data_IF_477135259023
#
_entry.id   IF_477135259023
#
_cell.length_a   1.000
_cell.length_b   1.000
_cell.length_c   1.000
_cell.angle_alpha   90.00
_cell.angle_beta   90.00
_cell.angle_gamma   90.00
#
_symmetry.space_group_name_H-M   'P 1'
#
loop_
_entity.id
_entity.type
_entity.pdbx_description
1 polymer ?
#
# COMPACT_ATOMS: atom_id res chain seq x y z
N UNK A 1 -24.56 4.69 -67.12
CA UNK A 1 -24.84 4.36 -65.37
C UNK A 1 -24.71 3.01 -65.67
N UNK A 2 -23.58 2.20 -65.43
CA UNK A 2 -23.31 0.61 -65.26
C UNK A 2 -23.08 0.19 -63.86
N UNK A 3 -23.58 -0.43 -63.30
CA UNK A 3 -23.74 -1.02 -62.11
C UNK A 3 -23.01 -2.51 -62.37
N UNK A 4 -22.11 -2.21 -61.57
CA UNK A 4 -20.55 -3.97 -61.61
C UNK A 4 -21.22 -4.02 -60.25
N UNK A 5 -21.84 -5.59 -60.65
CA UNK A 5 -22.18 -6.48 -58.96
C UNK A 5 -20.47 -7.46 -59.42
N UNK A 6 -20.07 -7.09 -57.95
CA UNK A 6 -18.81 -8.19 -57.78
C UNK A 6 -19.55 -9.56 -56.34
N UNK A 7 -19.24 -10.85 -56.55
CA UNK A 7 -19.48 -12.12 -55.94
C UNK A 7 -18.23 -11.99 -54.58
N UNK A 8 -19.09 -11.56 -53.78
CA UNK A 8 -18.12 -12.32 -52.40
C UNK A 8 -17.86 -14.17 -52.24
N UNK A 9 -16.89 -14.23 -52.30
CA UNK A 9 -16.36 -15.82 -51.88
C UNK A 9 -15.85 -15.54 -50.74
N UNK A 10 -16.32 -16.69 -49.80
CA UNK A 10 -15.98 -16.85 -48.81
C UNK A 10 -15.43 -18.64 -48.50
N UNK A 11 -14.12 -18.81 -48.23
CA UNK A 11 -13.66 -20.14 -48.46
C UNK A 11 -13.56 -20.30 -46.72
N UNK A 12 -14.56 -21.30 -46.20
CA UNK A 12 -14.21 -21.87 -45.00
C UNK A 12 -12.73 -23.07 -45.44
N UNK A 13 -12.25 -22.22 -43.93
CA UNK A 13 -11.09 -23.59 -44.28
C UNK A 13 -11.50 -24.58 -42.63
N UNK A 14 -11.56 -25.96 -42.74
CA UNK A 14 -11.89 -26.61 -41.61
C UNK A 14 -10.21 -27.18 -41.32
N UNK A 15 -9.77 -27.01 -40.12
CA UNK A 15 -8.63 -27.56 -39.68
C UNK A 15 -9.24 -28.91 -38.94
N UNK A 16 -8.55 -29.88 -39.53
CA UNK A 16 -8.65 -31.25 -38.59
C UNK A 16 -7.55 -31.02 -37.78
N UNK A 17 -8.21 -31.43 -36.67
CA UNK A 17 -7.00 -31.65 -35.57
C UNK A 17 -6.91 -33.46 -35.12
N UNK A 18 -6.22 -33.94 -35.47
CA UNK A 18 -5.56 -35.57 -34.92
C UNK A 18 -5.19 -35.28 -33.77
N UNK A 19 -5.90 -36.34 -32.96
CA UNK A 19 -4.95 -36.62 -31.47
C UNK A 19 -4.17 -37.64 -32.16
N UNK A 20 -3.17 -37.07 -31.34
CA UNK A 20 -1.75 -38.54 -31.57
C UNK A 20 -2.30 -38.81 -29.66
N UNK A 21 -2.38 -40.27 -29.47
CA UNK A 21 -2.00 -40.80 -28.02
C UNK A 21 -1.01 -41.36 -27.64
N UNK A 22 -0.57 -41.27 -26.64
CA UNK A 22 0.85 -42.03 -26.16
C UNK A 22 2.02 -41.24 -25.41
N UNK A 23 2.04 -41.19 -24.47
CA UNK A 23 3.09 -41.48 -23.19
C UNK A 23 2.94 -42.13 -22.31
N UNK A 24 3.39 -43.11 -21.24
CA UNK A 24 3.02 -43.74 -20.56
C UNK A 24 3.39 -43.34 -19.57
N UNK A 25 2.56 -43.28 -18.33
CA UNK A 25 2.44 -42.77 -17.04
C UNK A 25 3.89 -43.55 -16.27
N UNK A 26 5.25 -43.41 -16.04
CA UNK A 26 5.94 -43.79 -15.02
C UNK A 26 5.69 -43.53 -13.26
N UNK A 27 4.91 -44.16 -12.78
CA UNK A 27 4.85 -43.81 -11.33
C UNK A 27 6.56 -43.99 -10.20
N UNK A 28 6.86 -43.20 -9.67
CA UNK A 28 8.04 -42.58 -9.14
C UNK A 28 7.17 -42.69 -7.27
N UNK A 29 7.73 -43.37 -6.89
CA UNK A 29 7.72 -43.63 -5.30
C UNK A 29 7.84 -42.35 -4.41
N UNK A 30 6.97 -41.57 -4.07
CA UNK A 30 7.69 -40.62 -2.86
C UNK A 30 7.64 -41.11 -1.42
N UNK A 31 9.24 -41.34 -1.13
CA UNK A 31 10.10 -41.11 -0.09
C UNK A 31 11.04 -41.06 0.09
N UNK A 32 11.37 -40.18 1.09
CA UNK A 32 12.45 -39.19 1.39
C UNK A 32 13.07 -38.15 0.96
N UNK A 33 13.08 -37.29 2.14
CA UNK A 33 13.48 -36.01 2.60
C UNK A 33 14.04 -34.89 1.80
N UNK A 34 13.77 -33.93 2.54
CA UNK A 34 14.03 -32.95 3.77
C UNK A 34 13.26 -31.54 3.61
N UNK A 35 12.65 -30.83 4.50
CA UNK A 35 11.79 -29.91 4.09
C UNK A 35 12.69 -28.80 4.10
N UNK A 36 12.61 -27.83 2.80
CA UNK A 36 13.37 -26.58 2.23
C UNK A 36 12.96 -25.47 3.13
N UNK A 37 13.78 -25.07 3.99
CA UNK A 37 13.44 -23.62 4.49
C UNK A 37 13.25 -22.27 3.73
N UNK A 38 12.03 -22.24 4.12
CA UNK A 38 11.21 -21.34 3.26
C UNK A 38 12.62 -19.82 3.26
N UNK A 39 12.49 -19.80 1.11
CA UNK A 39 13.49 -19.06 1.32
C UNK A 39 12.75 -17.39 1.52
N UNK A 40 13.50 -16.56 1.85
CA UNK A 40 12.82 -15.28 2.72
C UNK A 40 13.28 -14.43 0.84
N UNK A 41 12.17 -14.12 0.14
CA UNK A 41 12.18 -13.93 -1.41
C UNK A 41 11.65 -11.75 -1.10
N UNK A 42 11.55 -11.48 -0.02
CA UNK A 42 11.59 -10.36 0.58
C UNK A 42 13.16 -9.89 -0.03
N UNK A 43 14.38 -10.61 0.25
CA UNK A 43 15.87 -10.35 0.73
C UNK A 43 15.98 -9.94 -1.32
N UNK A 44 15.87 -10.84 -1.60
CA UNK A 44 16.65 -10.91 -3.50
C UNK A 44 16.57 -9.49 -3.98
N UNK A 45 16.19 -8.22 -3.51
CA UNK A 45 16.16 -7.13 -4.54
C UNK A 45 17.30 -6.32 -3.71
N UNK A 46 18.02 -7.01 -3.01
CA UNK A 46 19.15 -5.74 -2.03
C UNK A 46 20.41 -6.90 -2.11
N UNK A 47 20.72 -7.82 -2.84
CA UNK A 47 21.74 -8.85 -3.44
C UNK A 47 22.10 -8.32 -4.66
N UNK A 48 21.71 -7.01 -5.25
CA UNK A 48 22.76 -6.64 -6.88
C UNK A 48 24.44 -7.04 -6.54
N UNK A 49 24.49 -8.35 -6.66
CA UNK A 49 25.93 -8.32 -7.36
C UNK A 49 26.45 -7.81 -8.04
N UNK A 50 27.25 -7.57 -8.96
CA UNK A 50 27.26 -6.57 -10.36
C UNK A 50 26.84 -7.31 -11.19
N UNK A 51 25.72 -6.55 -12.47
CA UNK A 51 24.94 -7.03 -13.47
C UNK A 51 26.45 -7.69 -14.42
N UNK A 52 26.39 -8.74 -14.80
CA UNK A 52 27.52 -8.94 -15.59
C UNK A 52 27.48 -8.03 -16.82
N UNK A 53 28.23 -7.95 -17.58
CA UNK A 53 28.45 -6.35 -18.38
C UNK A 53 28.23 -6.86 -19.74
N UNK A 54 27.06 -6.14 -20.40
CA UNK A 54 26.14 -5.95 -21.22
C UNK A 54 26.88 -6.74 -22.89
N UNK A 55 26.61 -7.44 -23.39
CA UNK A 55 27.31 -8.22 -24.86
C UNK A 55 27.37 -7.56 -25.85
N UNK A 56 28.15 -8.07 -26.56
CA UNK A 56 27.73 -7.10 -28.22
C UNK A 56 26.75 -7.58 -28.87
N UNK A 57 26.04 -8.84 -28.82
CA UNK A 57 25.11 -9.02 -29.58
C UNK A 57 23.80 -8.27 -28.83
N UNK A 58 24.05 -8.05 -27.14
CA UNK A 58 22.75 -7.32 -26.44
C UNK A 58 22.85 -5.64 -26.99
N UNK A 59 24.05 -5.56 -27.25
CA UNK A 59 24.10 -3.98 -27.72
C UNK A 59 23.88 -3.50 -29.52
N UNK A 60 23.80 -4.74 -30.22
CA UNK A 60 23.13 -4.97 -31.25
C UNK A 60 21.92 -5.06 -31.69
N UNK A 61 20.83 -5.99 -30.96
CA UNK A 61 19.91 -6.07 -30.95
C UNK A 61 18.93 -4.59 -30.12
N UNK A 62 19.58 -4.21 -28.95
CA UNK A 62 19.03 -2.85 -29.07
C UNK A 62 18.72 -1.58 -30.05
N UNK A 63 20.34 -1.44 -30.63
CA UNK A 63 20.45 -0.68 -31.16
C UNK A 63 19.34 -0.95 -32.64
N UNK A 64 19.52 -2.26 -32.90
CA UNK A 64 18.38 -2.47 -34.05
C UNK A 64 16.77 -2.24 -33.93
N UNK A 65 16.48 -2.53 -32.63
CA UNK A 65 15.25 -2.30 -32.44
C UNK A 65 14.71 -1.03 -32.32
N UNK A 66 16.00 0.31 -31.55
CA UNK A 66 16.23 1.46 -31.65
C UNK A 66 16.09 1.84 -33.53
N UNK A 67 16.53 1.69 -34.73
CA UNK A 67 16.31 1.96 -35.96
C UNK A 67 14.77 1.72 -36.14
N UNK A 68 14.53 1.06 -35.13
CA UNK A 68 13.00 0.63 -36.09
C UNK A 68 11.83 1.08 -35.52
N UNK A 69 11.90 1.66 -34.02
CA UNK A 69 11.21 2.29 -33.51
C UNK A 69 11.04 4.05 -33.69
N UNK A 70 11.91 4.90 -34.20
CA UNK A 70 12.18 5.75 -34.77
C UNK A 70 11.90 5.90 -36.14
N UNK A 71 12.23 5.40 -37.35
CA UNK A 71 11.40 5.74 -38.35
C UNK A 71 10.15 5.33 -38.39
N UNK A 72 9.15 4.45 -37.26
CA UNK A 72 7.94 4.08 -37.38
C UNK A 72 6.72 5.04 -36.60
N UNK A 73 7.68 5.94 -35.98
CA UNK A 73 7.59 7.17 -34.95
C UNK A 73 7.18 8.39 -36.32
N UNK A 74 8.27 8.71 -36.76
CA UNK A 74 8.70 9.29 -37.70
C UNK A 74 7.50 9.38 -39.01
N UNK A 75 6.75 8.18 -39.55
CA UNK A 75 6.05 8.01 -40.47
C UNK A 75 4.62 8.49 -40.01
N UNK A 76 4.69 8.27 -38.88
CA UNK A 76 3.59 8.75 -37.86
C UNK A 76 3.43 10.15 -37.46
N UNK A 77 4.23 11.31 -38.05
CA UNK A 77 3.97 12.64 -37.38
C UNK A 77 4.23 12.94 -35.75
N UNK A 78 5.58 11.57 -35.48
CA UNK A 78 6.00 11.47 -34.07
C UNK A 78 7.37 11.78 -34.22
N UNK A 79 7.90 12.88 -32.87
CA UNK A 79 9.46 13.40 -32.55
C UNK A 79 9.73 11.73 -32.55
N UNK A 80 11.25 11.44 -33.12
CA UNK A 80 12.10 10.86 -32.82
C UNK A 80 12.39 10.66 -31.12
N UNK A 81 12.61 9.47 -31.02
CA UNK A 81 13.16 9.38 -29.44
C UNK A 81 14.82 9.54 -29.24
N UNK A 82 15.20 9.88 -28.29
CA UNK A 82 16.92 10.13 -28.05
C UNK A 82 17.38 8.91 -26.45
N UNK A 83 17.89 8.52 -27.57
CA UNK A 83 19.01 7.08 -26.13
C UNK A 83 19.16 8.02 -24.61
N UNK A 84 18.86 6.94 -23.41
CA UNK A 84 18.90 7.01 -22.00
C UNK A 84 20.15 6.15 -21.93
N UNK A 85 21.26 6.43 -21.60
CA UNK A 85 22.28 5.12 -21.29
C UNK A 85 21.74 4.75 -20.05
N UNK A 86 20.98 5.49 -18.79
CA UNK A 86 20.32 5.37 -17.55
C UNK A 86 19.42 4.36 -17.74
N UNK A 87 18.25 5.17 -18.97
CA UNK A 87 17.42 4.14 -18.79
C UNK A 87 17.37 2.72 -19.30
N UNK A 88 18.26 2.59 -20.85
CA UNK A 88 18.99 1.19 -20.95
C UNK A 88 19.46 0.76 -19.98
N UNK A 89 20.31 1.24 -18.68
CA UNK A 89 20.85 0.06 -17.62
C UNK A 89 20.00 -0.23 -17.22
N UNK A 90 18.82 0.17 -16.67
CA UNK A 90 17.51 0.22 -15.81
C UNK A 90 16.84 -1.09 -16.17
N UNK A 91 16.54 -0.64 -17.81
CA UNK A 91 15.72 -1.53 -18.54
C UNK A 91 16.37 -3.37 -18.98
N UNK A 92 17.68 -3.33 -19.13
CA UNK A 92 18.66 -4.38 -18.88
C UNK A 92 18.33 -5.58 -17.56
N UNK A 93 18.65 -4.57 -16.23
CA UNK A 93 18.59 -5.07 -14.98
C UNK A 93 17.34 -5.78 -14.71
N UNK A 94 16.15 -5.25 -15.87
CA UNK A 94 14.27 -6.11 -15.82
C UNK A 94 14.65 -6.94 -16.77
N UNK A 95 15.13 -6.66 -18.05
CA UNK A 95 15.19 -7.89 -18.92
C UNK A 95 16.02 -9.05 -17.90
N UNK A 96 16.79 -9.07 -17.63
CA UNK A 96 17.41 -10.12 -16.48
C UNK A 96 17.04 -10.81 -15.60
N UNK A 97 16.11 -9.70 -15.09
CA UNK A 97 15.05 -10.22 -14.29
C UNK A 97 13.63 -10.82 -14.69
N UNK A 98 13.01 -10.56 -15.67
CA UNK A 98 12.38 -11.81 -16.70
C UNK A 98 12.90 -13.01 -16.85
N UNK A 99 14.23 -12.78 -17.83
CA UNK A 99 14.90 -13.96 -18.18
C UNK A 99 15.27 -14.94 -16.91
N UNK A 100 15.85 -14.48 -15.86
CA UNK A 100 16.26 -15.28 -14.80
C UNK A 100 15.06 -15.75 -13.72
N UNK A 101 14.04 -14.93 -13.25
CA UNK A 101 13.13 -14.94 -12.10
C UNK A 101 11.45 -15.45 -13.10
N UNK A 102 11.59 -15.71 -14.11
CA UNK A 102 10.03 -15.44 -15.18
C UNK A 102 9.42 -14.63 -14.92
N UNK A 103 9.52 -13.51 -14.26
CA UNK A 103 8.94 -12.29 -14.30
C UNK A 103 7.40 -12.20 -15.20
N UNK A 104 6.29 -11.61 -14.94
CA UNK A 104 5.56 -11.60 -15.76
C UNK A 104 5.23 -10.23 -15.97
N UNK A 105 5.08 -9.66 -15.57
CA UNK A 105 5.22 -7.78 -15.26
C UNK A 105 6.40 -6.91 -14.89
N UNK A 106 6.89 -5.67 -15.91
CA UNK A 106 8.14 -5.08 -15.36
C UNK A 106 7.11 -4.22 -14.17
N UNK A 107 7.05 -3.47 -13.22
CA UNK A 107 6.75 -2.15 -12.78
C UNK A 107 8.22 -1.36 -12.07
N UNK A 108 8.36 -0.24 -12.67
CA UNK A 108 9.35 0.57 -12.49
C UNK A 108 9.72 0.79 -11.05
N UNK A 109 10.48 0.63 -10.26
CA UNK A 109 10.53 1.30 -8.67
C UNK A 109 10.70 2.93 -8.93
N UNK A 110 10.40 3.32 -8.34
CA UNK A 110 9.05 4.52 -7.97
C UNK A 110 10.66 5.88 -8.30
N UNK A 111 12.04 5.50 -8.24
CA UNK A 111 13.19 6.19 -7.90
C UNK A 111 14.34 5.69 -9.57
N UNK A 112 13.55 5.26 -10.60
CA UNK A 112 13.83 4.40 -12.02
C UNK A 112 15.12 5.40 -12.85
N UNK A 113 14.57 7.25 -12.62
CA UNK A 113 15.51 7.96 -13.07
C UNK A 113 14.49 8.72 -14.13
N UNK A 114 13.63 8.15 -14.26
CA UNK A 114 12.77 8.78 -15.45
C UNK A 114 10.94 10.10 -14.65
N UNK A 115 11.25 11.23 -14.54
CA UNK A 115 10.24 12.14 -13.26
C UNK A 115 9.41 12.20 -14.73
N UNK A 116 8.97 11.98 -15.70
CA UNK A 116 7.92 12.25 -16.35
C UNK A 116 6.88 11.72 -17.02
N UNK A 117 5.60 11.47 -17.62
CA UNK A 117 4.79 10.50 -17.89
C UNK A 117 5.84 9.15 -18.79
N UNK A 118 5.56 8.51 -18.20
CA UNK A 118 6.38 7.33 -18.76
C UNK A 118 5.54 6.38 -19.42
N UNK A 119 6.47 4.73 -20.09
CA UNK A 119 5.67 3.78 -20.16
C UNK A 119 6.93 2.73 -20.63
N UNK A 120 6.16 1.31 -20.04
CA UNK A 120 7.12 0.59 -20.40
C UNK A 120 6.45 -0.88 -21.07
N UNK A 121 7.04 -1.17 -21.80
CA UNK A 121 6.90 -2.13 -23.02
C UNK A 121 8.00 -3.38 -22.42
N UNK A 122 7.66 -4.42 -21.70
CA UNK A 122 8.32 -6.15 -22.40
C UNK A 122 7.99 -7.31 -23.25
N UNK A 123 9.03 -7.76 -24.04
CA UNK A 123 8.75 -8.70 -24.78
C UNK A 123 9.50 -9.67 -24.91
N UNK A 124 9.20 -10.90 -25.61
CA UNK A 124 10.30 -11.85 -25.67
C UNK A 124 9.98 -12.46 -27.08
N UNK A 125 11.21 -12.50 -27.89
CA UNK A 125 11.29 -12.91 -29.27
C UNK A 125 12.33 -13.51 -29.59
N UNK A 126 13.22 -13.47 -30.69
CA UNK A 126 14.06 -14.19 -31.52
C UNK A 126 14.60 -13.28 -32.46
N UNK A 127 14.51 -12.13 -32.45
CA UNK A 127 14.76 -11.11 -33.28
C UNK A 127 14.23 -9.54 -33.24
N UNK A 128 15.06 -8.76 -33.58
CA UNK A 128 14.79 -7.02 -33.13
C UNK A 128 13.03 -6.98 -33.77
N UNK A 129 13.27 -7.69 -35.10
CA UNK A 129 12.10 -7.69 -35.67
C UNK A 129 10.98 -8.17 -35.39
N UNK A 130 10.98 -9.47 -35.32
CA UNK A 130 10.27 -10.26 -33.93
C UNK A 130 9.52 -9.46 -32.56
N UNK A 131 10.25 -8.60 -32.27
CA UNK A 131 10.11 -7.56 -30.55
C UNK A 131 9.16 -6.87 -31.50
N UNK A 132 9.57 -6.09 -32.17
CA UNK A 132 8.85 -4.63 -33.26
C UNK A 132 8.11 -4.73 -33.32
N UNK A 133 7.38 -6.03 -33.92
CA UNK A 133 6.01 -6.67 -34.66
C UNK A 133 5.24 -6.54 -33.43
N UNK A 134 5.52 -7.35 -32.39
CA UNK A 134 4.80 -7.60 -31.09
C UNK A 134 4.54 -6.34 -30.52
N UNK A 135 5.76 -5.76 -30.03
CA UNK A 135 5.46 -4.11 -29.88
C UNK A 135 3.85 -3.16 -30.54
N UNK A 136 4.48 -3.55 -31.72
CA UNK A 136 3.41 -2.26 -32.95
C UNK A 136 2.17 -3.47 -32.76
N UNK A 137 1.77 -4.47 -32.82
CA UNK A 137 0.29 -4.89 -33.03
C UNK A 137 -0.40 -4.60 -31.84
N UNK A 138 0.17 -4.98 -30.41
CA UNK A 138 -0.34 -4.55 -28.98
C UNK A 138 -0.48 -3.42 -28.41
N UNK A 139 0.67 -2.20 -28.83
CA UNK A 139 0.98 -1.38 -28.12
C UNK A 139 1.49 -0.01 -29.13
N UNK A 140 1.15 -0.10 -30.16
CA UNK A 140 1.10 1.52 -30.93
C UNK A 140 1.34 2.51 -30.41
N UNK A 141 -0.13 2.44 -29.56
CA UNK A 141 -0.43 3.51 -28.97
C UNK A 141 1.10 3.93 -28.44
N UNK A 142 1.27 3.30 -27.23
CA UNK A 142 2.48 3.65 -26.42
C UNK A 142 3.39 4.00 -27.14
N UNK A 143 4.12 3.31 -27.83
CA UNK A 143 5.13 3.88 -28.65
C UNK A 143 5.08 4.83 -29.28
N UNK A 144 3.82 5.69 -29.86
CA UNK A 144 3.21 7.11 -30.48
C UNK A 144 3.33 7.99 -29.55
N UNK A 145 3.34 7.38 -28.11
CA UNK A 145 3.09 9.33 -26.99
C UNK A 145 4.11 10.00 -26.86
N UNK A 146 3.83 11.07 -26.60
CA UNK A 146 4.12 11.98 -26.07
C UNK A 146 5.64 11.92 -25.40
N UNK A 147 6.48 11.36 -25.89
CA UNK A 147 7.87 10.91 -25.10
C UNK A 147 9.11 11.31 -26.10
N UNK A 148 10.04 11.92 -25.39
CA UNK A 148 11.49 12.37 -25.92
C UNK A 148 12.60 11.38 -25.86
N UNK A 149 12.66 10.50 -24.69
CA UNK A 149 13.59 9.31 -24.55
C UNK A 149 13.25 8.30 -24.29
N UNK A 150 13.88 7.26 -24.31
CA UNK A 150 13.91 5.82 -24.36
C UNK A 150 15.14 5.41 -24.02
N UNK A 151 14.71 4.04 -23.44
CA UNK A 151 16.09 3.09 -22.35
C UNK A 151 15.54 1.83 -22.89
N UNK A 152 15.99 1.06 -24.16
CA UNK A 152 16.18 -0.49 -24.16
C UNK A 152 17.01 -1.63 -23.49
N UNK A 153 16.57 -2.37 -23.16
CA UNK A 153 17.58 -3.08 -22.37
C UNK A 153 17.63 -4.41 -22.69
N UNK A 154 18.59 -5.30 -22.94
CA UNK A 154 18.13 -6.60 -23.85
C UNK A 154 18.74 -8.08 -22.97
N UNK A 155 17.98 -9.12 -22.06
CA UNK A 155 19.11 -10.28 -21.96
C UNK A 155 18.54 -11.30 -23.40
N UNK A 156 19.59 -12.28 -23.08
CA UNK A 156 19.40 -13.43 -24.07
C UNK A 156 19.96 -14.78 -23.49
N UNK A 157 19.17 -15.55 -23.96
CA UNK A 157 18.99 -16.75 -23.10
C UNK A 157 18.99 -17.91 -24.60
N UNK A 158 20.08 -18.21 -25.01
CA UNK A 158 19.73 -18.82 -26.19
C UNK A 158 19.66 -18.22 -27.34
N UNK A 159 18.61 -18.55 -28.15
CA UNK A 159 18.16 -18.35 -29.43
C UNK A 159 16.50 -16.75 -28.63
N UNK A 160 16.19 -17.05 -27.56
CA UNK A 160 15.47 -16.27 -26.86
C UNK A 160 15.96 -14.71 -26.42
N UNK A 161 15.20 -14.05 -27.02
CA UNK A 161 15.60 -12.49 -26.61
C UNK A 161 14.25 -11.76 -25.60
N UNK A 162 14.90 -11.56 -24.11
CA UNK A 162 14.02 -10.64 -23.33
C UNK A 162 14.05 -9.15 -23.61
N UNK A 163 13.42 -8.93 -23.35
CA UNK A 163 13.48 -7.03 -24.01
C UNK A 163 12.13 -6.29 -22.86
N UNK A 164 13.14 -5.27 -22.08
CA UNK A 164 12.72 -4.30 -22.10
C UNK A 164 12.80 -2.65 -22.13
N UNK A 165 11.93 -1.98 -22.89
CA UNK A 165 11.97 -0.88 -23.63
C UNK A 165 10.92 0.04 -22.11
N UNK A 166 11.86 1.17 -22.07
CA UNK A 166 10.76 2.27 -21.35
C UNK A 166 10.68 3.52 -22.59
N UNK A 167 9.88 4.35 -21.75
CA UNK A 167 10.02 5.46 -23.02
C UNK A 167 9.33 6.48 -22.34
N UNK A 168 10.24 7.54 -21.80
CA UNK A 168 10.19 8.82 -20.71
C UNK A 168 9.94 10.35 -21.89
N UNK A 169 8.85 11.09 -21.13
CA UNK A 169 8.71 12.25 -21.60
C UNK A 169 10.03 13.56 -21.43
N UNK A 170 10.70 13.27 -20.58
CA UNK A 170 11.70 13.92 -19.88
C UNK A 170 13.21 13.19 -19.77
N UNK A 171 14.09 13.86 -19.90
CA UNK A 171 15.63 13.44 -19.53
C UNK A 171 15.70 12.41 -17.97
N UNK A 172 16.80 11.38 -18.76
CA UNK A 172 16.47 10.77 -17.23
C UNK A 172 17.76 10.95 -16.36
N UNK A 173 17.47 11.39 -15.30
CA UNK A 173 18.50 12.08 -14.32
C UNK A 173 18.96 11.35 -13.53
N UNK A 174 19.93 11.61 -12.39
CA UNK A 174 20.40 11.04 -11.37
C UNK A 174 19.65 10.76 -10.34
N UNK A 175 19.85 9.69 -9.33
CA UNK A 175 18.70 8.94 -9.01
C UNK A 175 18.92 10.23 -7.85
N UNK A 176 18.05 10.96 -7.64
CA UNK A 176 18.08 12.55 -6.84
C UNK A 176 18.22 11.84 -5.71
N UNK A 177 19.44 12.09 -4.41
CA UNK A 177 19.50 11.30 -3.85
C UNK A 177 18.97 12.17 -2.62
N UNK A 178 18.00 11.53 -1.63
CA UNK A 178 17.03 12.06 -0.78
C UNK A 178 18.69 12.20 0.91
N UNK A 179 18.67 13.65 1.26
CA UNK A 179 19.89 13.95 1.57
C UNK A 179 18.48 13.93 3.08
N UNK A 180 18.86 12.73 3.87
CA UNK A 180 17.93 12.57 5.45
C UNK A 180 18.75 13.40 6.35
N UNK A 181 18.03 14.44 6.52
CA UNK A 181 18.94 15.36 7.46
C UNK A 181 17.44 15.85 8.58
N UNK A 182 17.07 15.03 9.20
CA UNK A 182 16.34 14.17 10.99
C UNK A 182 15.99 15.89 11.25
N UNK A 183 17.46 16.63 11.68
CA UNK A 183 17.30 17.68 13.00
C UNK A 183 16.90 18.85 12.03
N UNK A 184 17.47 19.30 11.02
CA UNK A 184 17.00 19.99 10.18
C UNK A 184 15.22 20.14 9.71
N UNK A 185 14.56 18.92 9.46
CA UNK A 185 13.51 18.59 9.31
C UNK A 185 12.64 19.04 10.18
N UNK A 186 12.98 18.43 11.90
CA UNK A 186 12.63 18.94 12.91
C UNK A 186 12.72 20.31 13.15
N UNK A 187 13.51 21.08 13.22
CA UNK A 187 13.89 22.37 13.58
C UNK A 187 12.56 23.60 12.51
N UNK A 188 12.56 22.97 11.03
CA UNK A 188 11.70 23.37 10.39
C UNK A 188 10.14 23.01 10.58
N UNK A 189 9.92 22.14 10.96
CA UNK A 189 8.35 21.57 11.35
C UNK A 189 8.04 21.94 12.85
N UNK A 190 9.31 21.92 13.52
CA UNK A 190 8.33 22.59 14.88
C UNK A 190 8.39 24.39 14.95
N UNK A 191 9.24 25.16 13.69
CA UNK A 191 8.69 26.45 13.79
C UNK A 191 7.42 26.70 12.97
N UNK A 192 6.97 26.06 11.95
CA UNK A 192 6.12 26.07 11.31
C UNK A 192 4.78 25.35 12.34
N UNK A 193 4.43 24.35 12.84
CA UNK A 193 3.91 23.96 13.79
C UNK A 193 3.33 25.07 15.09
N UNK A 194 4.57 25.43 15.68
CA UNK A 194 4.45 26.42 16.86
C UNK A 194 3.84 27.83 16.07
N UNK A 195 4.01 28.46 15.00
CA UNK A 195 3.42 29.41 14.29
C UNK A 195 1.84 28.99 13.94
N UNK A 196 1.55 27.89 13.21
CA UNK A 196 0.12 27.85 13.18
C UNK A 196 -0.46 27.45 14.10
N UNK A 197 0.78 26.98 15.46
CA UNK A 197 -0.24 27.11 17.09
C UNK A 197 -0.41 28.46 17.65
N UNK A 198 -0.19 29.57 17.18
CA UNK A 198 -0.04 31.11 17.50
C UNK A 198 -1.26 31.76 16.96
N UNK A 199 -1.00 31.32 15.35
CA UNK A 199 -2.53 31.75 14.56
C UNK A 199 -3.60 31.31 15.16
N UNK A 200 -3.95 30.02 15.03
CA UNK A 200 -4.94 29.31 15.83
C UNK A 200 -5.54 29.62 16.82
N UNK A 201 -4.64 29.92 18.02
CA UNK A 201 -5.05 30.63 19.48
C UNK A 201 -5.77 31.74 19.48
N UNK A 202 -5.07 32.61 18.48
CA UNK A 202 -5.57 34.20 17.93
C UNK A 202 -6.28 34.69 17.57
N UNK A 203 -7.43 33.28 16.96
CA UNK A 203 -8.55 33.06 16.60
C UNK A 203 -9.44 31.93 17.08
N UNK A 204 -8.93 31.68 18.26
CA UNK A 204 -10.08 30.69 19.42
C UNK A 204 -10.01 29.44 18.85
N UNK A 205 -9.41 29.01 18.03
CA UNK A 205 -9.20 27.40 17.82
C UNK A 205 -8.22 26.50 18.24
N UNK A 206 -8.70 25.28 19.07
CA UNK A 206 -7.58 24.29 19.25
C UNK A 206 -6.10 24.47 18.38
N UNK A 207 -4.70 23.90 19.26
CA UNK A 207 -3.75 23.63 18.16
C UNK A 207 -4.05 22.30 17.48
N UNK A 208 -3.42 21.78 16.46
CA UNK A 208 -4.09 20.22 15.59
C UNK A 208 -3.12 19.41 16.69
N UNK A 209 -3.72 18.44 16.38
CA UNK A 209 -3.39 17.12 17.15
C UNK A 209 -2.56 16.63 15.79
N UNK A 210 -1.31 15.45 16.67
CA UNK A 210 -0.51 14.68 15.04
C UNK A 210 -1.00 12.91 15.41
N UNK A 211 -1.06 12.69 14.48
CA UNK A 211 -1.42 11.14 14.77
C UNK A 211 -0.44 10.00 13.41
N UNK A 212 0.35 9.17 13.76
CA UNK A 212 1.38 8.42 13.22
C UNK A 212 0.74 7.95 11.71
N UNK A 213 -0.26 7.37 12.12
CA UNK A 213 -0.94 6.80 10.49
C UNK A 213 -0.41 8.17 9.21
N UNK A 214 -0.72 9.25 10.15
CA UNK A 214 -1.37 10.78 9.34
C UNK A 214 0.38 11.17 8.70
N UNK A 215 1.65 10.83 9.80
CA UNK A 215 2.57 10.98 9.83
C UNK A 215 3.40 10.29 8.49
N UNK A 216 3.23 8.93 8.32
CA UNK A 216 3.57 8.14 7.81
C UNK A 216 3.04 8.17 6.54
N UNK A 217 1.64 8.76 6.15
CA UNK A 217 1.09 9.35 4.77
C UNK A 217 2.05 10.57 4.69
N UNK A 218 2.25 11.27 5.55
CA UNK A 218 2.78 12.78 4.69
C UNK A 218 4.00 12.28 4.59
N UNK A 219 4.82 11.69 4.96
CA UNK A 219 6.16 11.50 4.67
C UNK A 219 6.63 10.55 3.17
N UNK A 220 5.80 9.78 3.21
CA UNK A 220 5.45 9.03 2.28
C UNK A 220 4.84 10.21 0.72
N UNK A 221 4.39 11.05 1.09
CA UNK A 221 3.86 11.71 -0.28
C UNK A 221 4.68 13.04 -0.21
N UNK A 222 5.69 13.12 0.55
CA UNK A 222 6.87 14.02 0.84
C UNK A 222 8.03 13.73 -0.19
N UNK A 223 8.45 11.87 -0.08
CA UNK A 223 9.23 10.75 -0.67
C UNK A 223 8.84 11.21 -1.97
N UNK A 224 7.62 10.86 -2.18
CA UNK A 224 6.80 11.16 -3.26
C UNK A 224 7.16 12.19 -4.55
N UNK A 225 6.75 13.54 -4.05
CA UNK A 225 7.07 14.50 -4.49
C UNK A 225 8.32 14.82 -4.72
N UNK A 226 9.44 14.65 -3.89
CA UNK A 226 10.68 14.64 -3.88
C UNK A 226 11.54 14.16 -5.05
N UNK A 227 11.09 12.44 -5.17
CA UNK A 227 11.53 11.85 -6.32
C UNK A 227 11.26 12.33 -7.58
N UNK A 228 9.85 12.26 -7.59
CA UNK A 228 9.09 12.97 -8.97
C UNK A 228 9.46 14.16 -9.65
N UNK A 229 9.33 14.96 -8.48
CA UNK A 229 9.18 16.39 -8.89
C UNK A 229 8.26 17.09 -8.77
N UNK A 230 7.06 16.67 -8.58
CA UNK A 230 6.01 16.55 -8.52
C UNK A 230 4.80 16.30 -7.67
N UNK A 231 3.87 16.58 -7.07
CA UNK A 231 3.48 16.58 -6.18
C UNK A 231 1.76 15.71 -6.75
N UNK A 232 1.42 14.39 -6.73
CA UNK A 232 0.80 13.77 -6.29
C UNK A 232 -0.21 14.26 -6.20
N UNK A 233 -1.66 13.87 -6.82
CA UNK A 233 -3.11 14.43 -6.06
C UNK A 233 -3.69 13.20 -5.17
N UNK A 234 -3.40 12.28 -6.00
CA UNK A 234 -3.86 10.28 -5.35
C UNK A 234 -3.68 10.14 -4.13
N UNK A 235 -3.56 10.11 -3.35
CA UNK A 235 -2.83 9.67 -1.41
C UNK A 235 -4.34 9.23 -1.04
N UNK A 236 -4.29 7.71 -0.54
CA UNK A 236 -5.19 7.36 -0.29
C UNK A 236 -5.77 7.91 1.15
N UNK A 237 -6.04 9.17 1.08
CA UNK A 237 -6.49 10.50 2.36
C UNK A 237 -7.70 9.89 2.95
N UNK A 238 -8.88 9.02 2.11
CA UNK A 238 -10.31 8.77 2.86
C UNK A 238 -9.52 7.27 3.75
N UNK A 239 -9.24 6.71 3.94
CA UNK A 239 -8.46 5.49 4.11
C UNK A 239 -7.99 6.00 5.78
N UNK A 240 -6.83 7.21 6.08
CA UNK A 240 -6.34 7.13 6.93
C UNK A 240 -6.98 8.23 7.53
N UNK A 241 -8.11 9.20 7.31
CA UNK A 241 -8.66 9.74 7.50
C UNK A 241 -9.91 9.27 7.99
N UNK A 242 -10.16 8.21 7.58
CA UNK A 242 -10.80 6.99 8.67
C UNK A 242 -12.72 6.97 7.90
N UNK A 243 -12.77 8.16 6.29
CA UNK A 243 -13.72 8.40 5.66
C UNK A 243 -14.48 9.84 6.36
N UNK A 244 -13.56 10.91 6.68
CA UNK A 244 -13.56 11.86 6.98
C UNK A 244 -13.03 12.98 5.32
N UNK A 245 -13.30 13.82 5.22
CA UNK A 245 -12.88 14.89 4.25
C UNK A 245 -10.99 15.09 4.45
N UNK A 246 -10.26 14.71 3.73
CA UNK A 246 -9.00 14.53 4.18
C UNK A 246 -8.65 16.22 3.41
N UNK A 247 -8.20 17.31 3.69
CA UNK A 247 -7.38 18.07 2.63
C UNK A 247 -6.06 17.94 2.52
N UNK A 248 -5.44 18.16 1.66
CA UNK A 248 -3.84 18.33 1.57
C UNK A 248 -3.84 20.23 1.81
N UNK A 249 -2.86 20.34 2.60
CA UNK A 249 -2.49 22.17 2.71
C UNK A 249 -0.99 22.45 1.84
N UNK A 250 -0.12 23.38 2.19
CA UNK A 250 1.00 23.20 2.17
C UNK A 250 2.16 22.60 1.28
N UNK A 251 2.24 22.82 -0.09
CA UNK A 251 2.86 21.75 -1.09
C UNK A 251 3.64 22.81 -1.76
N UNK A 252 5.35 22.99 -1.00
CA UNK A 252 6.01 23.83 -1.09
C UNK A 252 7.49 23.25 -2.05
N UNK A 253 8.01 23.57 -2.67
CA UNK A 253 9.51 23.73 -3.33
C UNK A 253 9.95 24.73 -3.35
N UNK A 254 11.32 24.19 -2.21
CA UNK A 254 12.68 25.68 -2.15
C UNK A 254 13.58 25.10 -2.18
N UNK A 255 14.56 26.10 -2.58
CA UNK A 255 16.40 25.76 -2.37
C UNK A 255 16.53 25.54 -0.66
N UNK A 256 17.52 24.50 -0.95
CA UNK A 256 18.19 24.43 0.74
C UNK A 256 19.35 25.24 1.05
N UNK A 257 19.53 26.56 0.41
CA UNK A 257 20.24 27.18 0.41
C UNK A 257 20.02 28.35 1.48
N UNK A 258 18.88 27.85 1.54
CA UNK A 258 17.55 28.97 3.03
C UNK A 258 17.97 28.82 3.53
N UNK A 259 18.12 29.52 4.84
CA UNK A 259 18.05 29.29 6.45
C UNK A 259 16.83 28.51 6.64
N UNK A 260 16.54 27.92 8.29
CA UNK A 260 15.41 27.21 8.81
C UNK A 260 14.02 28.07 8.61
N UNK A 261 14.31 29.34 8.98
CA UNK A 261 13.57 30.53 9.04
C UNK A 261 12.79 31.00 7.78
N UNK A 262 13.44 31.14 6.99
CA UNK A 262 12.99 31.34 5.57
C UNK A 262 12.27 30.28 5.10
N UNK A 263 12.48 28.65 5.20
CA UNK A 263 11.93 27.83 4.94
C UNK A 263 10.58 27.68 5.85
N UNK A 264 10.42 27.90 6.76
CA UNK A 264 9.55 27.86 7.57
C UNK A 264 8.79 28.83 7.26
N UNK A 265 8.91 30.10 6.65
CA UNK A 265 8.54 30.96 6.24
C UNK A 265 7.45 31.20 5.21
N UNK A 266 8.31 30.71 4.00
CA UNK A 266 7.78 30.31 3.07
C UNK A 266 6.29 29.07 2.95
N UNK A 267 6.74 28.13 3.71
CA UNK A 267 5.63 26.82 4.07
C UNK A 267 4.47 27.88 4.73
N UNK A 268 4.31 28.39 5.98
CA UNK A 268 3.28 29.28 6.13
C UNK A 268 2.58 30.36 5.21
N UNK A 269 3.77 30.44 4.56
CA UNK A 269 2.79 32.05 3.48
C UNK A 269 2.02 31.30 2.33
N UNK A 270 2.36 29.78 2.01
CA UNK A 270 1.26 29.29 1.21
C UNK A 270 0.07 28.48 2.15
N UNK A 271 0.89 28.18 3.57
CA UNK A 271 -0.41 27.88 4.45
C UNK A 271 -1.77 28.80 4.55
N UNK A 272 -0.88 30.27 5.02
CA UNK A 272 -1.83 31.17 5.37
C UNK A 272 -2.73 31.38 3.75
N UNK A 273 -2.29 31.36 2.77
CA UNK A 273 -3.16 31.60 1.08
C UNK A 273 -3.88 30.48 1.29
N UNK A 274 -3.88 28.70 1.63
CA UNK A 274 -5.18 28.33 1.68
C UNK A 274 -5.90 28.62 2.72
N UNK A 275 -7.02 29.51 2.39
CA UNK A 275 -8.24 29.58 3.35
C UNK A 275 -8.92 28.56 3.97
N UNK A 276 -8.81 27.40 2.87
CA UNK A 276 -9.57 26.02 3.59
C UNK A 276 -8.30 25.34 4.90
N UNK A 277 -7.45 25.70 5.01
CA UNK A 277 -6.52 24.86 6.26
C UNK A 277 -6.81 25.85 7.10
N UNK A 278 -7.51 27.20 7.35
CA UNK A 278 -8.20 27.89 8.86
C UNK A 278 -9.14 27.21 8.75
N UNK A 279 -9.97 25.82 8.38
CA UNK A 279 -11.09 25.96 8.89
C UNK A 279 -11.14 25.49 10.02
N UNK A 280 -11.92 25.58 10.90
CA UNK A 280 -12.45 24.90 12.15
C UNK A 280 -12.55 23.27 12.15
N UNK A 281 -12.78 22.79 11.09
CA UNK A 281 -13.24 21.18 10.60
C UNK A 281 -11.99 20.60 11.01
N UNK A 282 -10.57 21.26 10.37
CA UNK A 282 -9.49 20.09 10.69
C UNK A 282 -9.14 20.32 12.46
N UNK A 283 -8.85 19.16 12.56
CA UNK A 283 -8.23 19.15 14.06
C UNK A 283 -7.11 18.44 14.28
N UNK A 284 -6.64 17.64 13.02
CA UNK A 284 -5.20 16.97 13.03
C UNK A 284 -4.35 17.28 12.16
N UNK A 285 -2.59 17.25 11.83
CA UNK A 285 -2.22 17.65 10.95
C UNK A 285 -0.82 16.85 11.14
N UNK A 286 -0.36 17.06 9.78
CA UNK A 286 0.99 16.26 9.69
C UNK A 286 1.41 17.21 8.68
N UNK A 287 3.16 17.51 8.98
CA UNK A 287 3.63 18.18 7.88
C UNK A 287 5.25 17.24 7.94
N UNK A 288 5.50 17.20 6.57
CA UNK A 288 6.67 15.95 6.55
C UNK A 288 7.25 16.96 5.22
N UNK A 289 9.10 16.79 5.48
CA UNK A 289 10.18 17.56 4.97
C UNK A 289 11.32 16.37 4.08
N UNK A 290 11.25 16.56 2.87
CA UNK A 290 12.36 15.61 2.47
C UNK A 290 13.25 16.35 1.31
N UNK A 291 14.45 16.48 2.17
CA UNK A 291 15.53 17.04 0.99
C UNK A 291 16.26 16.17 -0.28
N UNK A 292 16.25 17.00 -0.91
CA UNK A 292 17.62 16.46 -2.31
C UNK A 292 18.83 16.80 -2.10
N UNK A 293 19.69 15.98 -2.66
CA UNK A 293 21.11 16.61 -2.66
C UNK A 293 21.31 17.96 -3.63
N UNK A 294 20.37 18.52 -4.45
CA UNK A 294 20.51 19.44 -5.37
C UNK A 294 19.24 20.49 -4.44
N UNK A 295 20.38 20.45 -3.24
CA UNK A 295 18.92 21.41 -2.28
C UNK A 295 17.68 21.46 -2.27
N UNK A 296 16.81 20.80 -3.07
CA UNK A 296 15.70 20.96 -3.24
C UNK A 296 14.65 20.79 -1.62
N UNK A 297 14.03 21.02 -1.36
CA UNK A 297 12.82 20.83 0.10
C UNK A 297 11.92 20.92 -0.47
N UNK A 298 11.08 19.46 -0.62
CA UNK A 298 9.54 19.07 -0.60
C UNK A 298 8.83 19.28 0.33
N UNK A 299 8.03 20.12 1.10
CA UNK A 299 7.22 20.39 1.98
C UNK A 299 5.74 19.71 1.63
N UNK A 300 5.44 18.48 2.62
CA UNK A 300 3.93 17.95 2.56
C UNK A 300 3.41 17.87 3.96
N UNK A 301 2.23 18.90 3.79
CA UNK A 301 1.51 18.84 4.60
C UNK A 301 0.02 18.80 4.56
N UNK A 302 -0.20 17.49 5.32
CA UNK A 302 -1.92 16.82 5.71
C UNK A 302 -2.73 17.20 7.22
N UNK A 303 -3.98 17.50 6.32
CA UNK A 303 -4.98 17.63 6.94
C UNK A 303 -6.21 16.68 7.21
N UNK A 304 -6.42 16.15 8.26
CA UNK A 304 -7.95 15.53 8.31
C UNK A 304 -9.03 16.35 8.93
N UNK A 305 -10.23 16.53 9.16
CA UNK A 305 -10.94 17.00 9.83
C UNK A 305 -11.70 15.56 10.43
N UNK A 306 -11.49 15.87 12.25
CA UNK A 306 -11.42 15.33 13.04
C UNK A 306 -12.71 15.84 13.97
N UNK A 307 -14.14 15.64 13.63
CA UNK A 307 -15.30 15.12 14.70
C UNK A 307 -15.12 13.42 15.16
N UNK A 308 -14.95 13.40 16.61
CA UNK A 308 -14.91 12.20 16.87
C UNK A 308 -13.85 11.85 17.79
N UNK A 309 -13.88 11.18 18.99
CA UNK A 309 -13.15 10.98 20.01
C UNK A 309 -11.91 10.05 19.44
N UNK A 310 -10.72 10.44 19.92
CA UNK A 310 -9.67 9.72 19.80
C UNK A 310 -9.60 8.13 20.46
N UNK A 311 -10.45 7.87 21.73
CA UNK A 311 -10.32 6.66 22.40
C UNK A 311 -11.33 5.99 21.37
N UNK A 312 -12.30 6.08 21.05
CA UNK A 312 -12.71 4.82 20.19
C UNK A 312 -12.07 4.95 18.73
N UNK A 313 -11.73 5.45 18.35
CA UNK A 313 -10.56 4.69 17.37
C UNK A 313 -9.67 3.95 17.15
N UNK A 314 -9.28 3.87 18.74
CA UNK A 314 -8.26 2.83 19.08
C UNK A 314 -8.63 1.74 20.21
N UNK A 315 -10.16 1.93 20.56
CA UNK A 315 -11.09 0.86 21.11
C UNK A 315 -11.61 -0.12 19.44
N UNK A 316 -11.62 0.48 18.61
CA UNK A 316 -12.20 -0.23 17.35
C UNK A 316 -11.14 -1.09 16.67
N UNK A 317 -9.90 -0.17 16.48
CA UNK A 317 -8.70 -1.20 16.29
C UNK A 317 -8.26 -2.47 17.13
N UNK A 318 -8.33 -2.15 18.25
CA UNK A 318 -8.70 -3.26 19.39
C UNK A 318 -9.11 -4.27 19.07
N UNK A 319 -10.78 -3.93 18.41
CA UNK A 319 -11.66 -4.79 18.46
C UNK A 319 -11.52 -5.59 17.37
N UNK A 320 -10.83 -5.12 16.24
CA UNK A 320 -10.94 -5.75 14.97
C UNK A 320 -9.36 -6.68 15.19
N UNK A 321 -8.51 -6.45 16.09
CA UNK A 321 -7.40 -6.99 16.32
C UNK A 321 -7.49 -8.26 17.20
N UNK A 322 -8.50 -8.21 18.03
CA UNK A 322 -9.05 -9.64 19.12
C UNK A 322 -9.86 -10.35 17.91
N UNK A 323 -10.71 -9.98 17.27
CA UNK A 323 -11.81 -10.49 16.34
C UNK A 323 -10.83 -11.34 15.34
N UNK A 324 -9.94 -10.60 14.97
CA UNK A 324 -8.90 -11.13 14.11
C UNK A 324 -7.82 -12.17 14.91
N UNK A 325 -7.31 -12.15 16.19
CA UNK A 325 -7.09 -13.26 16.54
C UNK A 325 -7.97 -14.63 16.75
N UNK A 326 -9.49 -14.23 17.49
CA UNK A 326 -10.04 -15.41 17.77
C UNK A 326 -10.49 -15.87 15.70
N UNK A 327 -10.92 -15.54 15.03
CA UNK A 327 -10.66 -16.31 13.77
C UNK A 327 -9.65 -16.85 13.32
N UNK A 328 -8.11 -16.40 13.65
CA UNK A 328 -7.25 -17.13 13.45
C UNK A 328 -6.82 -18.30 14.09
N UNK A 329 -7.50 -18.25 15.24
CA UNK A 329 -7.34 -19.51 15.89
C UNK A 329 -8.65 -20.29 15.48
N UNK A 330 -9.48 -20.01 15.13
CA UNK A 330 -10.77 -21.16 14.57
C UNK A 330 -10.35 -21.26 13.29
N UNK A 331 -10.05 -21.07 12.62
CA UNK A 331 -9.99 -21.28 11.28
C UNK A 331 -8.41 -22.09 11.08
N UNK A 332 -7.28 -22.05 12.15
CA UNK A 332 -6.73 -23.36 12.41
C UNK A 332 -6.99 -24.51 13.25
N UNK A 333 -8.09 -24.23 13.52
CA UNK A 333 -9.01 -25.58 14.35
C UNK A 333 -10.06 -26.14 13.51
N UNK A 334 -10.27 -25.54 12.14
CA UNK A 334 -11.34 -25.57 11.21
C UNK A 334 -13.10 -25.44 11.91
N UNK A 335 -12.82 -24.79 12.76
CA UNK A 335 -13.86 -23.72 13.33
C UNK A 335 -14.38 -22.83 12.69
N UNK A 336 -15.83 -22.61 12.53
CA UNK A 336 -16.62 -21.59 11.88
C UNK A 336 -16.52 -20.53 12.79
N UNK A 337 -16.10 -19.39 11.75
CA UNK A 337 -16.07 -18.09 12.29
C UNK A 337 -17.50 -17.35 13.27
N UNK A 338 -17.46 -16.74 13.74
CA UNK A 338 -18.28 -15.88 15.14
C UNK A 338 -18.84 -14.96 14.23
N UNK A 339 -20.16 -14.20 14.37
CA UNK A 339 -20.75 -13.61 13.45
C UNK A 339 -20.88 -12.43 14.90
N UNK A 340 -20.17 -11.09 13.91
CA UNK A 340 -20.50 -10.56 15.04
C UNK A 340 -22.03 -9.85 15.09
N UNK A 341 -22.68 -9.46 16.63
CA UNK A 341 -23.59 -9.17 16.44
C UNK A 341 -23.88 -7.37 17.54
N UNK A 342 -24.52 -6.14 17.08
CA UNK A 342 -24.69 -5.13 17.81
C UNK A 342 -25.02 -5.04 18.73
N UNK A 343 -26.05 -6.48 19.28
CA UNK A 343 -26.86 -6.05 20.30
C UNK A 343 -25.80 -6.98 21.67
N UNK A 344 -25.24 -8.00 21.11
CA UNK A 344 -24.06 -8.65 21.96
C UNK A 344 -22.59 -7.51 22.40
N UNK A 345 -21.93 -6.71 21.36
CA UNK A 345 -21.02 -5.89 21.31
C UNK A 345 -21.32 -4.83 22.04
N UNK A 346 -23.06 -4.16 21.99
CA UNK A 346 -23.21 -3.20 23.41
C UNK A 346 -23.33 -3.80 24.63
N UNK A 347 -23.66 -4.78 24.55
CA UNK A 347 -23.82 -5.64 25.84
C UNK A 347 -22.67 -5.49 26.51
N UNK A 348 -21.35 -6.37 25.56
CA UNK A 348 -20.09 -6.51 26.53
C UNK A 348 -19.25 -4.90 26.47
N UNK A 349 -19.79 -3.88 26.22
CA UNK A 349 -19.43 -2.90 25.80
C UNK A 349 -19.90 -2.10 27.32
N UNK A 350 -20.86 -2.24 27.25
CA UNK A 350 -21.88 -1.79 28.87
C UNK A 350 -20.76 -2.42 30.23
N UNK A 351 -20.76 -3.77 29.90
CA UNK A 351 -20.24 -4.25 31.05
C UNK A 351 -18.76 -4.40 30.87
N UNK A 352 -17.88 -3.74 29.76
CA UNK A 352 -16.27 -3.42 30.21
C UNK A 352 -16.32 -2.47 30.80
N UNK A 353 -17.47 -0.91 30.70
CA UNK A 353 -17.48 0.60 31.03
C UNK A 353 -17.54 -0.16 32.51
N UNK A 354 -18.72 -0.83 33.19
CA UNK A 354 -19.06 -0.70 34.13
C UNK A 354 -17.68 -1.80 35.38
N UNK A 355 -17.57 -2.82 35.03
CA UNK A 355 -16.16 -3.15 35.16
C UNK A 355 -14.79 -2.00 35.30
N UNK A 356 -14.79 -1.48 34.46
CA UNK A 356 -13.75 -0.36 34.92
C UNK A 356 -14.07 0.78 35.76
N UNK A 357 -15.27 0.84 36.00
CA UNK A 357 -15.84 2.13 37.07
C UNK A 357 -15.55 0.99 38.83
N UNK A 358 -15.55 0.07 38.21
CA UNK A 358 -15.27 -1.21 40.03
C UNK A 358 -13.68 -1.53 40.25
N UNK A 359 -13.14 -0.89 39.49
CA UNK A 359 -11.03 -1.16 39.60
C UNK A 359 -10.98 -0.45 41.35
N UNK A 360 -10.49 -1.22 41.60
CA UNK A 360 -9.19 -2.86 41.13
C UNK A 360 -10.48 -4.17 41.85
N UNK A 361 -10.10 -4.79 40.62
CA UNK A 361 -10.97 -5.92 40.77
C UNK A 361 -10.55 -6.90 41.93
N UNK A 362 -11.60 -8.05 42.36
CA UNK A 362 -11.24 -8.87 42.99
C UNK A 362 -9.84 -10.15 42.94
N UNK A 363 -8.79 -9.72 43.74
CA UNK A 363 -8.15 -10.91 43.40
C UNK A 363 -8.34 -12.37 42.57
N UNK A 364 -9.35 -12.82 43.65
CA UNK A 364 -9.85 -14.07 43.51
C UNK A 364 -10.45 -14.20 42.11
N UNK A 365 -10.53 -13.35 41.26
CA UNK A 365 -11.38 -13.89 39.78
C UNK A 365 -12.70 -13.69 39.91
N UNK A 366 -13.06 -13.40 41.12
CA UNK A 366 -14.68 -13.76 40.98
C UNK A 366 -15.49 -12.47 40.20
N UNK A 367 -15.29 -12.37 39.32
CA UNK A 367 -15.91 -11.15 38.93
C UNK A 367 -17.54 -11.51 38.67
N UNK A 368 -17.94 -10.00 39.05
CA UNK A 368 -19.56 -9.55 38.67
C UNK A 368 -20.37 -10.91 37.88
N UNK A 369 -21.31 -11.45 38.20
CA UNK A 369 -21.60 -12.08 36.49
C UNK A 369 -22.68 -10.70 36.19
N UNK A 370 -22.51 -10.49 34.66
CA UNK A 370 -22.87 -9.59 34.13
C UNK A 370 -25.06 -10.22 34.57
N UNK A 371 -25.68 -9.01 35.08
CA UNK A 371 -27.02 -9.20 35.52
C UNK A 371 -27.96 -9.24 34.10
N UNK A 372 -27.23 -8.64 33.47
CA UNK A 372 -28.30 -7.88 31.74
C UNK A 372 -28.14 -9.05 30.71
N UNK A 373 -27.07 -9.89 30.97
CA UNK A 373 -26.56 -10.86 29.81
C UNK A 373 -27.58 -11.79 29.34
N UNK A 374 -28.37 -12.01 30.05
CA UNK A 374 -29.49 -13.16 29.77
C UNK A 374 -30.46 -12.61 28.80
N UNK A 375 -30.57 -10.78 28.99
CA UNK A 375 -31.14 -10.10 27.91
C UNK A 375 -31.14 -10.30 26.66
N UNK A 376 -29.97 -10.67 26.62
CA UNK A 376 -29.24 -10.38 25.20
C UNK A 376 -29.09 -11.59 24.52
N UNK A 377 -28.87 -12.23 24.93
CA UNK A 377 -28.30 -13.92 24.62
C UNK A 377 -28.67 -14.98 25.19
N UNK A 378 -29.73 -15.61 23.74
CA UNK A 378 -30.51 -16.87 23.88
C UNK A 378 -29.46 -18.22 24.50
N UNK A 379 -29.66 -18.58 25.99
CA UNK A 379 -29.32 -19.90 26.39
C UNK A 379 -29.64 -20.92 25.67
N UNK A 380 -28.62 -21.74 25.13
CA UNK A 380 -29.68 -23.21 24.41
C UNK A 380 -28.82 -24.14 25.57
N UNK A 381 -29.17 -24.85 26.72
CA UNK A 381 -28.61 -25.51 27.63
C UNK A 381 -27.96 -24.47 28.16
N UNK A 382 -27.45 -24.86 29.75
CA UNK A 382 -27.10 -23.89 31.17
C UNK A 382 -25.39 -23.48 31.06
N UNK A 383 -25.02 -23.09 29.44
CA UNK A 383 -24.09 -22.55 29.17
C UNK A 383 -23.29 -21.60 28.94
N UNK A 384 -23.41 -20.66 28.90
CA UNK A 384 -23.16 -19.26 28.33
C UNK A 384 -22.03 -18.94 28.99
N UNK A 385 -20.60 -18.47 28.02
CA UNK A 385 -19.83 -18.05 28.94
C UNK A 385 -19.33 -17.24 28.27
N UNK A 386 -18.56 -16.25 29.87
CA UNK A 386 -18.22 -15.04 29.80
C UNK A 386 -16.24 -14.90 29.83
N UNK A 387 -15.74 -14.30 28.94
CA UNK A 387 -14.43 -13.74 29.56
C UNK A 387 -14.01 -12.57 29.70
N UNK A 388 -13.13 -12.04 30.77
CA UNK A 388 -13.04 -11.04 31.05
C UNK A 388 -11.61 -10.71 31.04
N UNK A 389 -11.18 -10.29 30.53
CA UNK A 389 -9.47 -9.60 30.63
C UNK A 389 -9.30 -8.46 30.83
N UNK A 390 -8.59 -8.22 31.91
CA UNK A 390 -8.20 -6.81 32.59
C UNK A 390 -6.59 -6.88 31.81
N UNK A 391 -6.30 -5.83 31.37
CA UNK A 391 -4.80 -5.19 31.26
C UNK A 391 -4.37 -4.46 32.29
N UNK A 392 -3.43 -4.61 33.19
CA UNK A 392 -3.02 -3.85 34.05
C UNK A 392 -2.14 -2.33 33.71
N UNK A 393 -1.66 -2.03 32.32
CA UNK A 393 -1.19 -1.06 31.32
C UNK A 393 -1.99 -1.03 30.07
N UNK A 394 -1.50 0.39 29.38
CA UNK A 394 -1.58 0.37 28.02
C UNK A 394 -1.12 -0.65 26.82
N UNK A 395 -1.78 -1.02 26.49
CA UNK A 395 -2.70 -1.63 25.52
C UNK A 395 -1.67 -2.47 24.24
N UNK A 396 -0.64 -1.50 23.87
CA UNK A 396 0.42 -1.82 22.91
C UNK A 396 0.97 -2.51 22.27
N UNK A 397 0.53 -4.06 21.59
CA UNK A 397 1.01 -5.12 21.15
C UNK A 397 0.59 -6.30 21.89
N UNK A 398 -0.22 -6.16 23.16
CA UNK A 398 -0.68 -7.55 23.47
C UNK A 398 -1.57 -8.06 23.01
N UNK A 399 -1.71 -9.40 22.87
CA UNK A 399 -1.97 -10.66 22.43
C UNK A 399 -3.22 -11.46 23.26
N UNK A 400 -4.13 -11.52 23.50
CA UNK A 400 -4.60 -12.89 24.18
C UNK A 400 -4.30 -13.79 24.65
N UNK A 401 -3.21 -14.20 25.49
CA UNK A 401 -2.98 -15.92 25.33
C UNK A 401 -3.80 -16.59 25.14
N UNK A 402 -3.23 -17.55 23.90
CA UNK A 402 -3.64 -18.66 23.57
C UNK A 402 -4.33 -19.93 24.80
N UNK A 403 -4.21 -19.74 25.89
CA UNK A 403 -4.84 -20.50 26.80
C UNK A 403 -6.27 -19.98 27.32
N UNK A 404 -6.64 -18.37 26.90
CA UNK A 404 -7.70 -17.69 27.03
C UNK A 404 -8.42 -17.38 26.05
N UNK A 405 -7.88 -17.77 25.07
CA UNK A 405 -8.43 -18.33 23.65
C UNK A 405 -9.05 -19.53 23.57
N UNK A 406 -8.03 -20.74 23.88
CA UNK A 406 -8.77 -21.97 23.78
C UNK A 406 -10.07 -22.65 24.82
N UNK A 407 -10.05 -21.65 26.01
CA UNK A 407 -11.02 -21.97 27.04
C UNK A 407 -12.11 -21.58 26.36
N UNK A 408 -12.44 -20.49 25.60
CA UNK A 408 -13.29 -20.12 25.59
C UNK A 408 -13.80 -19.77 24.12
N UNK A 409 -13.25 -20.04 22.88
CA UNK A 409 -13.05 -20.34 21.40
C UNK A 409 -13.23 -21.59 20.98
N UNK A 410 -12.71 -22.40 22.09
CA UNK A 410 -13.46 -24.30 21.72
C UNK A 410 -14.52 -24.92 21.77
N UNK A 411 -15.85 -23.30 22.29
CA UNK A 411 -17.11 -24.08 22.56
C UNK A 411 -17.92 -24.11 20.66
N UNK A 412 -17.93 -25.19 20.87
CA UNK A 412 -18.44 -24.91 19.01
C UNK A 412 -19.79 -24.43 19.04
N UNK A 413 -20.65 -24.52 20.00
CA UNK A 413 -22.15 -24.67 20.17
C UNK A 413 -22.19 -22.71 20.25
N UNK A 414 -20.99 -21.71 19.99
CA UNK A 414 -21.61 -20.29 19.94
C UNK A 414 -21.13 -20.19 18.78
N UNK A 415 -22.31 -19.07 18.39
CA UNK A 415 -21.84 -18.41 16.81
C UNK A 415 -21.87 -17.15 16.81
N UNK A 416 -21.88 -16.18 18.01
CA UNK A 416 -21.90 -14.69 17.97
C UNK A 416 -20.38 -14.56 19.02
N UNK A 417 -19.84 -13.49 18.80
CA UNK A 417 -19.13 -12.50 19.80
C UNK A 417 -19.45 -11.56 19.75
N UNK A 418 -19.57 -10.83 21.16
CA UNK A 418 -19.66 -9.26 21.22
C UNK A 418 -18.00 -8.68 22.15
N UNK A 419 -17.37 -7.75 21.79
CA UNK A 419 -16.27 -7.61 22.15
C UNK A 419 -16.02 -5.60 22.85
N UNK A 420 -16.42 -5.98 23.92
CA UNK A 420 -16.33 -4.84 24.57
C UNK A 420 -14.99 -4.17 25.48
N UNK A 421 -14.86 -2.73 25.11
CA UNK A 421 -13.25 -2.53 25.28
C UNK A 421 -13.66 -1.05 25.89
N UNK A 422 -13.63 -0.74 27.78
CA UNK A 422 -13.20 -0.09 28.31
C UNK A 422 -11.95 0.85 28.79
N UNK A 423 -11.52 2.04 28.44
CA UNK A 423 -10.19 2.55 29.17
C UNK A 423 -10.39 3.48 30.20
N UNK A 424 -9.02 3.66 31.15
CA UNK A 424 -9.48 4.95 31.68
C UNK A 424 -7.81 5.34 31.57
N UNK A 425 -7.88 6.63 31.08
CA UNK A 425 -6.66 7.25 31.21
C UNK A 425 -5.53 6.66 30.48
N UNK A 426 -5.85 5.42 29.89
CA UNK A 426 -4.37 4.73 29.40
C UNK A 426 -3.73 4.21 30.78
N UNK A 427 -3.99 4.06 32.01
CA UNK A 427 -3.63 3.14 33.06
C UNK A 427 -4.29 2.00 33.13
N UNK A 428 -5.44 1.69 32.39
CA UNK A 428 -6.11 0.39 33.16
C UNK A 428 -6.89 -0.17 31.97
N UNK A 429 -6.60 -1.66 31.28
CA UNK A 429 -8.04 -1.30 30.00
C UNK A 429 -8.99 -2.89 30.28
N UNK A 430 -9.98 -2.67 30.52
CA UNK A 430 -10.68 -4.05 30.52
C UNK A 430 -11.57 -4.37 29.41
N UNK A 431 -11.21 -5.49 29.25
CA UNK A 431 -11.98 -6.39 27.65
C UNK A 431 -13.26 -7.02 28.19
N UNK A 432 -13.99 -7.23 27.41
CA UNK A 432 -15.02 -8.01 27.81
C UNK A 432 -15.21 -8.97 26.44
N UNK A 433 -15.59 -10.48 26.96
CA UNK A 433 -15.38 -11.38 25.80
C UNK A 433 -17.28 -12.16 25.80
N UNK A 434 -17.96 -11.43 25.23
CA UNK A 434 -19.26 -11.99 25.34
C UNK A 434 -19.84 -13.05 23.99
N UNK A 435 -19.85 -14.55 24.45
CA UNK A 435 -20.24 -15.25 23.35
C UNK A 435 -21.32 -15.53 23.39
N UNK A 436 -22.36 -16.08 22.27
CA UNK A 436 -23.71 -16.62 22.09
C UNK A 436 -24.13 -17.61 20.93
N UNK A 437 -24.83 -18.68 21.74
CA UNK A 437 -25.37 -19.50 20.65
C UNK A 437 -26.64 -18.55 19.77
N UNK A 438 -26.91 -17.89 20.21
CA UNK A 438 -28.24 -17.28 19.25
C UNK A 438 -28.35 -15.94 20.03
N UNK A 439 -28.99 -14.85 19.02
CA UNK A 439 -28.70 -13.84 19.38
C UNK A 439 -30.66 -13.65 19.55
N UNK A 440 -31.58 -13.26 20.18
CA UNK A 440 -32.86 -12.46 20.56
C UNK A 440 -32.98 -12.19 18.80
N UNK A 441 -33.92 -12.98 18.22
CA UNK A 441 -34.81 -12.28 17.08
C UNK A 441 -35.27 -10.54 17.18
N UNK A 442 -35.32 -9.57 17.41
CA UNK A 442 -35.66 -8.08 17.28
C UNK A 442 -37.40 -8.27 16.63
N UNK A 443 -38.09 -8.72 17.81
CA UNK A 443 -39.38 -8.62 16.96
C UNK A 443 -39.78 -7.56 17.17
#
# INVERSE_FOLDING_TARGET
MKLLRFPLFVASIACNFKYAQGVEARSYSSSELAPVSSLDLTSASTRRGRDPPTTAQEKKVANDLFKLVNPYREIRNRKPLKKSGRGQNWARSEALDIMILKKTSVQPPFDFGCHGPHSILSARGTSAQSIFSSFTSDHSKTILGDFSYTGIGIAIDGAAIYVVQVFCAAKFVPKVGIKRNTALENSIRQNVIQQQTKIRSEVGLQKFGTTEALDKLAEKAALRAARSGNFDQNFNFDKVCQGSTGRRGAVSVHSADETVSTTAKKIMQEWKRDASTKSKAFTISSLRLVFRNDNTVFAVQLFCERKFDIQRSEEEAFRRNIKRQIDNYRNRNELENFKISNLIQDSAQTWAETLLEQLPLPADKQYPKDKDYNKYCNRVGNKAFHEIVVFPTSFRGRVLKDEDIRQVVGYQKNNYVGIGIANKDGAETVVVLNFCTQVPELR
#
